data_IF_811916753828
#
_entry.id   IF_811916753828
#
_cell.length_a   1.000
_cell.length_b   1.000
_cell.length_c   1.000
_cell.angle_alpha   90.00
_cell.angle_beta   90.00
_cell.angle_gamma   90.00
#
_symmetry.space_group_name_H-M   'P 1'
#
loop_
_entity.id
_entity.type
_entity.pdbx_description
1 polymer ?
#
# COMPACT_ATOMS: atom_id res chain seq x y z
N UNK A 1 -7.10 36.17 32.84
CA UNK A 1 -6.04 35.21 32.78
C UNK A 1 -6.93 34.06 31.84
N UNK A 2 -6.02 34.36 30.80
CA UNK A 2 -6.40 33.41 29.35
C UNK A 2 -5.46 32.55 29.33
N UNK A 3 -6.18 31.25 29.53
CA UNK A 3 -6.11 30.01 29.64
C UNK A 3 -5.37 29.76 28.24
N UNK A 4 -4.19 29.53 27.90
CA UNK A 4 -3.80 29.31 26.25
C UNK A 4 -4.18 27.72 25.86
N UNK A 5 -5.52 27.42 25.29
CA UNK A 5 -5.41 26.32 25.17
C UNK A 5 -4.21 25.75 24.07
N UNK A 6 -3.39 25.47 24.55
CA UNK A 6 -2.27 24.60 23.49
C UNK A 6 -3.02 23.37 22.52
N UNK A 7 -3.56 23.57 21.39
CA UNK A 7 -4.06 22.97 20.49
C UNK A 7 -2.91 21.98 20.46
N UNK A 8 -2.17 20.97 21.08
CA UNK A 8 -1.61 20.15 20.28
C UNK A 8 -2.40 19.31 19.24
N UNK A 9 -2.12 19.87 17.99
CA UNK A 9 -2.28 19.46 16.60
C UNK A 9 -1.17 18.22 16.06
N UNK A 10 -1.86 16.82 17.22
CA UNK A 10 -1.02 15.62 17.16
C UNK A 10 -1.49 15.24 16.03
N UNK A 11 -0.49 15.26 14.54
CA UNK A 11 -0.34 14.94 13.50
C UNK A 11 -0.85 13.28 13.96
N UNK A 12 -2.17 12.89 13.76
CA UNK A 12 -2.31 11.18 14.25
C UNK A 12 -1.86 10.31 13.20
N UNK A 13 -0.55 9.98 13.32
CA UNK A 13 -0.02 8.89 12.54
C UNK A 13 -1.18 8.25 12.00
N UNK A 14 -1.26 7.86 10.94
CA UNK A 14 -2.62 7.25 9.85
C UNK A 14 -1.93 5.69 10.22
N UNK A 15 -2.54 5.19 10.80
CA UNK A 15 -2.32 3.60 10.68
C UNK A 15 -2.50 3.21 9.52
N UNK A 16 -2.04 2.15 8.97
CA UNK A 16 -1.84 1.42 8.24
C UNK A 16 -2.40 0.21 8.38
N UNK A 17 -3.66 -0.33 7.99
CA UNK A 17 -4.06 -1.71 8.18
C UNK A 17 -2.98 -3.02 7.47
N UNK A 18 -2.62 -3.71 7.32
CA UNK A 18 -1.96 -4.67 6.10
C UNK A 18 -1.94 -6.48 7.24
N UNK A 19 -1.64 -7.23 6.00
CA UNK A 19 -1.94 -8.63 6.88
C UNK A 19 -0.27 -8.86 7.28
N UNK A 20 0.14 -9.75 8.15
CA UNK A 20 1.22 -9.97 8.69
C UNK A 20 2.41 -10.34 7.72
N UNK A 21 1.70 -11.31 6.96
CA UNK A 21 2.56 -11.23 5.22
C UNK A 21 2.82 -10.16 4.54
N UNK A 22 2.36 -9.22 4.39
CA UNK A 22 2.40 -7.61 3.79
C UNK A 22 3.48 -6.61 4.80
N UNK A 23 3.24 -6.91 6.28
CA UNK A 23 4.07 -6.31 6.87
C UNK A 23 5.51 -6.99 6.65
N UNK A 24 5.36 -8.58 6.79
CA UNK A 24 6.83 -9.08 6.83
C UNK A 24 7.67 -8.87 4.80
N UNK A 25 6.80 -8.71 4.31
CA UNK A 25 7.25 -8.52 3.02
C UNK A 25 7.99 -7.07 2.80
N UNK A 26 7.47 -6.19 3.28
CA UNK A 26 7.91 -4.82 3.52
C UNK A 26 9.39 -4.44 4.94
N UNK A 27 9.16 -5.42 5.60
CA UNK A 27 10.31 -5.55 6.64
C UNK A 27 11.50 -6.18 5.85
N UNK A 28 11.25 -7.17 4.76
CA UNK A 28 12.12 -8.30 4.17
C UNK A 28 13.09 -7.17 3.04
N UNK A 29 12.17 -6.53 2.39
CA UNK A 29 12.18 -5.23 1.07
C UNK A 29 13.74 -4.13 2.24
N UNK A 30 12.90 -3.38 3.28
CA UNK A 30 13.44 -2.78 4.08
C UNK A 30 15.49 -3.32 4.26
N UNK A 31 14.97 -4.47 5.04
CA UNK A 31 16.51 -5.18 4.98
C UNK A 31 17.36 -5.64 3.91
N UNK A 32 16.93 -5.81 3.24
CA UNK A 32 17.49 -6.11 1.64
C UNK A 32 17.78 -4.56 1.30
N UNK A 33 17.06 -3.56 1.38
CA UNK A 33 17.80 -1.88 0.81
C UNK A 33 18.74 -2.05 1.30
N UNK A 34 18.48 -2.02 2.86
CA UNK A 34 19.65 -1.14 3.96
C UNK A 34 21.10 -1.74 3.84
N UNK A 35 20.84 -3.56 3.81
CA UNK A 35 22.25 -4.37 3.92
C UNK A 35 22.68 -4.67 2.59
N UNK A 36 22.04 -5.05 1.80
CA UNK A 36 22.73 -5.51 0.43
C UNK A 36 22.86 -4.06 -0.77
N UNK A 37 21.77 -3.73 -1.14
CA UNK A 37 21.53 -2.48 -2.00
C UNK A 37 22.21 -1.20 -1.80
N UNK A 38 22.25 -0.51 -0.64
CA UNK A 38 23.16 0.55 0.03
C UNK A 38 24.91 0.28 -0.94
N UNK A 39 24.93 -1.20 -0.31
CA UNK A 39 26.68 -1.43 -0.08
C UNK A 39 26.73 -1.20 -1.98
N UNK A 40 25.90 -2.36 -2.86
CA UNK A 40 26.10 -2.37 -4.29
C UNK A 40 26.18 -0.84 -5.30
N UNK A 41 25.37 0.33 -4.30
CA UNK A 41 25.41 1.62 -5.27
C UNK A 41 26.21 2.28 -4.59
N UNK A 42 26.67 2.13 -3.66
CA UNK A 42 28.54 2.53 -2.79
C UNK A 42 29.35 2.13 -3.73
N UNK A 43 29.20 0.72 -4.31
CA UNK A 43 30.49 0.20 -5.20
C UNK A 43 30.25 0.77 -6.42
N UNK A 44 29.26 0.70 -6.92
CA UNK A 44 28.78 1.76 -8.23
C UNK A 44 29.04 3.09 -8.62
N UNK A 45 29.00 3.49 -7.32
CA UNK A 45 29.18 5.42 -7.28
C UNK A 45 31.13 5.25 -7.45
N UNK A 46 31.60 4.37 -6.47
CA UNK A 46 32.91 4.35 -6.22
C UNK A 46 33.69 4.23 -7.72
N UNK A 47 33.40 2.91 -8.46
CA UNK A 47 33.29 2.73 -10.09
C UNK A 47 33.32 3.87 -10.88
N UNK A 48 32.02 4.32 -11.29
CA UNK A 48 31.74 5.68 -11.73
C UNK A 48 32.72 7.25 -11.84
N UNK A 49 33.20 7.01 -10.52
CA UNK A 49 34.21 8.23 -9.89
C UNK A 49 35.09 7.86 -10.25
N UNK A 50 36.03 6.43 -10.81
CA UNK A 50 37.15 6.04 -10.63
C UNK A 50 37.38 6.14 -12.50
N UNK A 51 36.59 6.51 -13.49
CA UNK A 51 36.43 6.52 -14.54
C UNK A 51 36.50 8.11 -15.14
N UNK A 52 37.14 8.93 -14.03
CA UNK A 52 37.48 10.34 -14.47
C UNK A 52 36.66 11.33 -14.37
N UNK A 53 36.25 12.04 -15.41
CA UNK A 53 35.80 13.45 -15.29
C UNK A 53 33.88 13.04 -14.66
N UNK A 54 33.52 13.67 -13.72
CA UNK A 54 32.29 13.67 -12.68
C UNK A 54 31.53 14.48 -13.69
N UNK A 55 32.01 15.55 -14.53
CA UNK A 55 31.06 17.10 -14.81
C UNK A 55 30.11 15.90 -16.41
N UNK A 56 30.75 14.79 -17.41
CA UNK A 56 30.27 14.34 -17.97
C UNK A 56 29.94 12.65 -17.36
N UNK A 57 30.15 12.31 -16.55
CA UNK A 57 29.79 10.83 -16.16
C UNK A 57 28.08 10.41 -15.96
N UNK A 58 28.04 10.21 -16.84
CA UNK A 58 26.33 9.68 -16.91
C UNK A 58 26.25 8.32 -16.23
N UNK A 59 27.10 7.23 -15.80
CA UNK A 59 26.95 6.64 -14.94
C UNK A 59 26.94 6.88 -13.57
N UNK A 60 28.22 7.56 -13.15
CA UNK A 60 27.23 8.52 -11.82
C UNK A 60 26.28 8.91 -11.41
N UNK A 61 26.10 9.67 -12.21
CA UNK A 61 24.66 10.61 -12.71
C UNK A 61 23.81 9.11 -12.12
N UNK A 62 23.40 7.97 -13.14
CA UNK A 62 22.35 7.59 -12.65
C UNK A 62 22.40 6.79 -11.08
N UNK A 63 24.13 6.40 -10.93
CA UNK A 63 23.76 6.01 -9.86
C UNK A 63 23.71 6.81 -8.63
N UNK A 64 24.02 7.78 -8.85
CA UNK A 64 23.55 8.80 -7.76
C UNK A 64 21.87 9.26 -7.52
N UNK A 65 21.13 9.31 -8.72
CA UNK A 65 20.10 8.92 -8.98
C UNK A 65 19.04 8.33 -8.02
N UNK A 66 19.75 6.66 -8.63
CA UNK A 66 19.25 5.26 -7.82
C UNK A 66 19.28 5.41 -6.49
N UNK A 67 20.81 5.79 -5.86
CA UNK A 67 20.98 6.03 -4.31
C UNK A 67 19.67 7.08 -4.00
N UNK A 68 19.53 7.78 -4.67
CA UNK A 68 18.21 8.92 -4.19
C UNK A 68 17.18 7.97 -3.93
N UNK A 69 16.52 7.18 -4.99
CA UNK A 69 15.44 6.36 -4.78
C UNK A 69 14.98 5.55 -3.87
N UNK A 70 16.36 4.69 -3.68
CA UNK A 70 16.69 3.75 -2.76
C UNK A 70 16.67 4.49 -1.28
N UNK A 71 17.19 5.38 -1.22
CA UNK A 71 16.65 6.42 0.47
C UNK A 71 15.28 7.02 0.66
N UNK A 72 14.58 7.40 -0.52
CA UNK A 72 13.22 7.78 -0.59
C UNK A 72 12.67 6.40 -0.29
N UNK A 73 13.06 5.19 -1.11
CA UNK A 73 12.06 4.08 -0.64
C UNK A 73 12.56 3.51 1.16
N UNK A 74 13.70 3.51 1.57
CA UNK A 74 13.87 2.80 2.90
C UNK A 74 12.89 4.14 3.94
N UNK A 75 13.06 5.51 3.54
CA UNK A 75 12.40 6.65 4.65
C UNK A 75 10.59 5.94 4.41
N UNK A 76 10.05 5.69 3.16
CA UNK A 76 8.50 5.45 2.94
C UNK A 76 8.58 3.87 3.66
N UNK A 77 9.15 2.85 3.72
CA UNK A 77 9.23 1.54 4.13
C UNK A 77 9.11 1.48 5.68
N UNK A 78 10.13 2.48 6.32
CA UNK A 78 10.09 3.12 7.79
C UNK A 78 8.82 3.57 8.18
N UNK A 79 8.71 4.42 7.53
CA UNK A 79 7.13 5.03 7.71
C UNK A 79 5.82 3.81 7.92
N UNK A 80 6.43 3.52 7.00
CA UNK A 80 4.73 2.29 6.76
C UNK A 80 4.79 1.18 7.58
N UNK A 81 5.86 0.43 8.13
CA UNK A 81 6.09 -0.29 9.10
C UNK A 81 6.16 0.60 10.46
N UNK A 82 6.39 1.43 10.53
CA UNK A 82 5.93 2.47 12.28
C UNK A 82 4.57 2.68 12.35
N UNK A 83 3.88 2.75 11.53
CA UNK A 83 2.32 2.86 11.18
C UNK A 83 1.47 1.84 10.75
N UNK A 84 2.37 0.65 11.08
CA UNK A 84 1.71 -0.75 10.66
C UNK A 84 1.00 -1.41 11.94
N UNK A 85 -0.61 -1.73 11.34
CA UNK A 85 -1.33 -2.35 12.83
C UNK A 85 -1.70 -3.31 11.51
N UNK A 86 -1.15 -4.67 12.41
CA UNK A 86 -1.46 -6.32 11.53
C UNK A 86 -3.40 -6.50 12.02
N UNK A 87 -3.18 -6.99 10.95
CA UNK A 87 -4.83 -7.78 11.25
C UNK A 87 -4.68 -8.93 11.25
N UNK A 88 -5.09 -9.29 12.36
CA UNK A 88 -5.38 -10.90 12.40
C UNK A 88 -6.30 -11.42 11.47
N UNK A 89 -6.07 -12.72 10.92
CA UNK A 89 -6.48 -13.47 9.70
C UNK A 89 -8.00 -13.98 10.47
N UNK A 90 -7.44 -14.29 11.73
CA UNK A 90 -8.76 -15.20 12.51
C UNK A 90 -9.64 -14.30 12.89
N UNK A 91 -9.33 -13.21 13.56
CA UNK A 91 -10.60 -12.39 13.92
C UNK A 91 -11.36 -11.49 12.98
N UNK A 92 -10.81 -12.11 12.11
CA UNK A 92 -12.01 -11.23 10.24
C UNK A 92 -13.61 -12.15 11.17
N UNK A 93 -14.18 -11.27 11.10
CA UNK A 93 -15.90 -11.52 11.03
C UNK A 93 -16.05 -12.49 9.50
N UNK A 94 -16.56 -13.48 9.93
CA UNK A 94 -17.13 -13.64 8.75
C UNK A 94 -18.30 -13.19 7.67
N UNK A 95 -18.83 -12.53 8.42
CA UNK A 95 -20.30 -11.85 8.54
C UNK A 95 -20.19 -10.46 7.66
N UNK A 96 -19.28 -9.66 7.75
CA UNK A 96 -19.18 -8.10 6.58
C UNK A 96 -17.22 -8.18 6.19
N UNK A 97 -17.50 -7.75 5.00
CA UNK A 97 -15.83 -7.34 4.30
C UNK A 97 -14.76 -6.73 4.93
N UNK A 98 -13.84 -6.71 5.29
CA UNK A 98 -12.39 -6.07 5.66
C UNK A 98 -11.14 -6.29 5.32
N UNK A 99 -10.47 -5.90 5.75
CA UNK A 99 -9.08 -5.79 5.22
C UNK A 99 -8.51 -7.79 5.35
N UNK A 100 -8.14 -8.14 4.45
CA UNK A 100 -7.72 -9.48 4.73
C UNK A 100 -9.16 -10.53 4.00
N UNK A 101 -10.24 -9.90 3.71
CA UNK A 101 -11.27 -10.68 3.42
C UNK A 101 -11.20 -11.32 1.82
N UNK A 102 -11.51 -12.16 1.26
CA UNK A 102 -11.74 -12.11 0.01
C UNK A 102 -13.25 -12.21 -0.29
N UNK A 103 -13.60 -11.64 -1.58
CA UNK A 103 -14.84 -11.14 -1.95
C UNK A 103 -15.18 -11.32 -3.29
N UNK A 104 -16.66 -11.86 -3.66
CA UNK A 104 -17.02 -12.25 -4.76
C UNK A 104 -18.08 -11.15 -5.10
N UNK A 105 -18.18 -10.14 -5.82
CA UNK A 105 -18.96 -9.27 -6.17
C UNK A 105 -19.53 -9.61 -7.52
N UNK A 106 -20.80 -9.05 -7.96
CA UNK A 106 -21.24 -8.81 -9.26
C UNK A 106 -21.81 -7.82 -9.45
N UNK A 107 -21.66 -6.98 -10.55
CA UNK A 107 -21.63 -5.84 -10.85
C UNK A 107 -23.79 -5.95 -11.77
N UNK A 108 -24.49 -4.67 -10.80
CA UNK A 108 -25.48 -4.91 -11.34
C UNK A 108 -26.17 -5.21 -13.24
N UNK A 109 -26.59 -5.94 -13.64
CA UNK A 109 -26.92 -6.08 -14.87
C UNK A 109 -26.06 -6.78 -15.58
N UNK A 110 -24.94 -7.41 -15.42
CA UNK A 110 -23.79 -8.15 -15.45
C UNK A 110 -23.86 -9.76 -14.96
N UNK A 111 -23.68 -10.64 -15.69
CA UNK A 111 -23.83 -12.13 -15.30
C UNK A 111 -22.60 -12.98 -14.89
N UNK A 112 -21.03 -12.07 -15.23
CA UNK A 112 -20.22 -12.48 -14.91
C UNK A 112 -20.04 -11.61 -13.46
N UNK A 113 -19.06 -12.25 -12.42
CA UNK A 113 -18.74 -12.40 -10.97
C UNK A 113 -17.34 -11.88 -10.95
N UNK A 114 -16.64 -11.06 -10.35
CA UNK A 114 -15.43 -10.55 -10.05
C UNK A 114 -14.79 -11.18 -8.23
N UNK A 115 -13.83 -11.40 -8.22
CA UNK A 115 -13.23 -12.05 -6.90
C UNK A 115 -12.02 -10.95 -6.79
N UNK A 116 -11.96 -10.30 -5.24
CA UNK A 116 -10.80 -9.60 -4.82
C UNK A 116 -10.72 -9.85 -3.39
N UNK A 117 -9.50 -10.03 -3.28
CA UNK A 117 -8.80 -9.35 -2.04
C UNK A 117 -8.86 -8.57 -1.22
N UNK A 118 -9.34 -7.96 0.04
CA UNK A 118 -9.23 -6.73 0.33
C UNK A 118 -7.94 -6.62 1.05
N UNK A 119 -6.91 -5.54 0.68
CA UNK A 119 -5.74 -5.16 1.10
C UNK A 119 -5.41 -3.94 2.18
N UNK A 120 -4.54 -3.88 2.87
CA UNK A 120 -4.00 -2.78 3.22
C UNK A 120 -2.94 -1.65 1.88
N UNK A 121 -3.14 -0.04 1.62
CA UNK A 121 -2.65 0.38 0.46
C UNK A 121 -1.48 0.10 -0.06
N UNK A 122 -0.54 -0.99 0.96
CA UNK A 122 0.50 -1.37 0.86
C UNK A 122 0.92 -2.59 0.37
N UNK A 123 -0.05 -3.04 0.08
CA UNK A 123 -0.11 -4.81 -0.89
C UNK A 123 -0.97 -4.49 -1.86
N UNK A 124 -1.94 -3.56 -2.06
CA UNK A 124 -2.35 -3.34 -3.20
C UNK A 124 -2.31 -3.49 -4.75
N UNK A 125 -2.53 -4.82 -5.19
CA UNK A 125 -1.90 -5.06 -6.81
C UNK A 125 -3.10 -5.66 -7.57
N UNK A 126 -4.15 -4.53 -7.76
CA UNK A 126 -5.03 -4.72 -9.27
C UNK A 126 -4.67 -6.04 -9.77
N UNK A 127 -3.80 -6.00 -10.45
CA UNK A 127 -3.64 -6.79 -12.00
C UNK A 127 -3.43 -8.54 -11.26
N UNK A 128 -3.86 -8.76 -9.56
CA UNK A 128 -3.75 -10.20 -9.58
C UNK A 128 -5.16 -9.63 -8.30
N UNK A 129 -5.95 -9.34 -8.27
CA UNK A 129 -7.21 -9.48 -7.90
C UNK A 129 -6.91 -8.60 -6.51
N UNK A 130 -5.76 -7.98 -5.81
CA UNK A 130 -5.68 -7.54 -4.59
C UNK A 130 -5.90 -5.84 -4.66
N UNK A 131 -6.99 -5.92 -4.29
CA UNK A 131 -7.81 -4.40 -4.13
C UNK A 131 -7.34 -3.32 -2.71
N UNK A 132 -7.64 -2.26 -3.24
CA UNK A 132 -6.92 -1.34 -1.72
C UNK A 132 -8.42 -1.17 -0.68
N UNK A 133 -8.75 -1.22 0.22
CA UNK A 133 -9.16 -1.03 1.25
C UNK A 133 -9.95 0.66 1.12
N UNK A 134 -8.81 1.49 0.51
CA UNK A 134 -9.20 2.94 0.29
C UNK A 134 -9.35 3.25 -1.32
N UNK A 135 -9.71 2.23 -1.66
CA UNK A 135 -9.76 2.08 -3.44
C UNK A 135 -11.27 2.59 -3.65
N UNK A 136 -11.66 3.31 -4.48
CA UNK A 136 -13.36 3.03 -4.92
C UNK A 136 -13.96 2.23 -4.44
N UNK A 137 -13.43 0.66 -5.01
CA UNK A 137 -14.29 -0.32 -4.99
C UNK A 137 -14.18 -0.92 -3.87
N UNK A 138 -12.68 -1.06 -2.97
CA UNK A 138 -12.60 -1.64 -1.71
C UNK A 138 -13.35 -0.86 -0.45
N UNK A 139 -13.45 0.39 -0.66
CA UNK A 139 -13.83 1.33 -0.04
C UNK A 139 -15.68 0.85 0.54
N UNK A 140 -16.21 1.14 -0.69
CA UNK A 140 -17.67 1.06 -1.08
C UNK A 140 -17.99 -0.44 -0.70
N UNK A 141 -16.90 -1.48 -0.63
CA UNK A 141 -17.45 -2.80 0.04
C UNK A 141 -16.98 -3.03 1.51
N UNK A 142 -16.19 -2.07 2.47
CA UNK A 142 -16.19 -2.24 3.38
C UNK A 142 -17.46 -2.25 4.41
N UNK A 143 -17.68 -3.23 5.33
CA UNK A 143 -18.58 -3.59 6.44
C UNK A 143 -19.84 -3.81 6.00
N UNK A 144 -19.87 -4.46 4.54
CA UNK A 144 -20.85 -4.77 3.42
C UNK A 144 -21.13 -6.26 3.83
N UNK A 145 -21.96 -6.66 4.29
CA UNK A 145 -22.47 -8.45 4.26
C UNK A 145 -22.91 -9.07 3.12
N UNK A 146 -22.70 -10.39 2.91
CA UNK A 146 -23.32 -11.02 1.59
C UNK A 146 -24.83 -10.54 1.32
N UNK A 147 -24.91 -10.75 -0.09
CA UNK A 147 -26.33 -9.93 -0.18
C UNK A 147 -26.73 -8.59 -0.61
N UNK A 148 -25.41 -7.68 0.32
CA UNK A 148 -25.81 -6.06 0.33
C UNK A 148 -25.78 -5.37 -1.06
N UNK A 149 -25.84 -4.74 -1.15
CA UNK A 149 -25.73 -3.82 -2.97
C UNK A 149 -25.31 -2.47 -2.34
N UNK A 150 -23.79 -1.90 -3.02
CA UNK A 150 -23.12 -0.89 -3.07
C UNK A 150 -22.74 -0.18 -3.64
N UNK A 151 -23.33 1.52 -4.30
CA UNK A 151 -22.82 1.98 -5.35
C UNK A 151 -21.32 2.71 -5.34
N UNK A 152 -20.75 2.33 -6.37
CA UNK A 152 -19.27 2.25 -6.37
C UNK A 152 -19.19 4.04 -7.26
N UNK A 153 -18.37 5.15 -7.12
CA UNK A 153 -18.60 6.08 -8.03
C UNK A 153 -16.76 5.96 -8.60
N UNK A 154 -16.79 5.49 -10.05
CA UNK A 154 -15.51 5.47 -10.35
C UNK A 154 -14.49 6.59 -11.08
N UNK A 155 -13.58 6.37 -11.14
CA UNK A 155 -12.70 7.72 -11.35
C UNK A 155 -13.53 8.32 -12.80
N UNK A 156 -14.21 7.78 -13.44
CA UNK A 156 -14.49 8.37 -14.78
C UNK A 156 -16.13 9.39 -14.76
N UNK A 157 -16.45 9.27 -13.25
CA UNK A 157 -17.77 10.03 -12.96
C UNK A 157 -18.57 8.84 -13.42
N UNK A 158 -18.51 7.70 -13.65
CA UNK A 158 -19.66 6.88 -13.38
C UNK A 158 -19.58 6.05 -12.11
N UNK A 159 -21.23 5.74 -12.01
CA UNK A 159 -21.68 4.98 -11.02
C UNK A 159 -22.22 3.55 -11.14
N UNK A 160 -21.46 2.72 -10.69
CA UNK A 160 -22.26 1.25 -10.86
C UNK A 160 -22.34 0.99 -9.20
N UNK A 161 -23.26 -0.38 -9.52
CA UNK A 161 -23.81 -1.05 -8.63
C UNK A 161 -23.17 -2.20 -8.27
N UNK A 162 -22.70 -2.74 -7.23
CA UNK A 162 -22.46 -3.85 -6.64
C UNK A 162 -23.16 -4.96 -6.07
N UNK A 163 -23.05 -6.12 -6.03
CA UNK A 163 -23.75 -7.31 -4.80
C UNK A 163 -22.72 -7.65 -4.60
N UNK A 164 -22.64 -7.76 -3.32
CA UNK A 164 -21.63 -8.77 -2.32
C UNK A 164 -22.22 -10.70 -2.21
N UNK A 165 -22.15 -11.19 -3.34
CA UNK A 165 -21.88 -12.44 -3.95
C UNK A 165 -21.60 -13.51 -2.52
N UNK A 166 -20.29 -13.76 -2.29
CA UNK A 166 -19.72 -14.21 -1.25
C UNK A 166 -18.89 -13.36 -0.38
N UNK A 167 -18.30 -14.03 0.92
CA UNK A 167 -16.57 -13.41 1.56
C UNK A 167 -16.41 -15.02 2.18
#
# INVERSE_FOLDING_TARGET
EFRRVLFRSSKMAQEIKMSASGLKAMQDELEYLKTVRRKELAEEIKEARSHGDLSENSEYDEAKNTQGLVENRITELEQMIKNAVVIDESELSVESVSVGTHVTIQMTGEDETEEYDIVGRTEADPLNGKISDESPVGHALLGRAVGAKTEVLLPTGHTVEYTVLAI
#
